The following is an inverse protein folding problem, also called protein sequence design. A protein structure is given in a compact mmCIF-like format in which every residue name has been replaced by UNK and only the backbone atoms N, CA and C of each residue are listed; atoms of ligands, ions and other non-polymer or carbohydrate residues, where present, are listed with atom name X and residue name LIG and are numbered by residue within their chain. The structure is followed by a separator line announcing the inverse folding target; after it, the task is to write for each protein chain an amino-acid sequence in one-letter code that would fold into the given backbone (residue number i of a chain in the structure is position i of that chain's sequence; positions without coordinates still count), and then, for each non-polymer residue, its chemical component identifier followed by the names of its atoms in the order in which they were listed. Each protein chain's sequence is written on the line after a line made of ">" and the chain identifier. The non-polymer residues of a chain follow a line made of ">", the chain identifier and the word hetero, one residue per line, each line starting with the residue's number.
data_IF_072473844424
#
_entry.id   IF_072473844424
#
_cell.length_a   1.000
_cell.length_b   1.000
_cell.length_c   1.000
_cell.angle_alpha   90.00
_cell.angle_beta   90.00
_cell.angle_gamma   90.00
#
_symmetry.space_group_name_H-M   'P 1'
#
loop_
_entity.id
_entity.type
_entity.pdbx_description
1 polymer ?
#
# COMPACT_ATOMS: atom_id res chain seq x y z
N UNK A 1 -4.25 6.00 -28.02
CA UNK A 1 -3.24 5.13 -26.99
C UNK A 1 -2.77 4.48 -27.21
N UNK A 2 -3.37 3.17 -27.69
CA UNK A 2 -2.99 1.78 -28.11
C UNK A 2 -2.73 2.19 -29.78
N UNK A 3 -2.90 2.12 -30.08
CA UNK A 3 -2.17 2.67 -31.64
C UNK A 3 -0.70 3.03 -32.22
N UNK A 4 -0.31 3.70 -30.90
CA UNK A 4 0.97 3.97 -30.63
C UNK A 4 2.11 3.43 -29.84
N UNK A 5 1.59 2.13 -29.60
CA UNK A 5 2.42 1.62 -28.54
C UNK A 5 3.12 0.36 -29.02
N UNK A 6 4.73 0.42 -29.85
CA UNK A 6 5.01 -1.13 -30.34
C UNK A 6 4.67 -2.63 -29.15
N UNK A 7 4.98 -3.78 -30.14
CA UNK A 7 4.61 -4.39 -29.66
C UNK A 7 5.48 -4.98 -28.46
N UNK A 8 6.44 -4.56 -28.40
CA UNK A 8 7.40 -4.07 -27.12
C UNK A 8 7.29 -3.77 -26.18
N UNK A 9 6.44 -2.67 -26.22
CA UNK A 9 5.81 -1.72 -25.18
C UNK A 9 4.67 -2.42 -24.15
N UNK A 10 4.03 -3.16 -25.20
CA UNK A 10 2.52 -3.97 -24.48
C UNK A 10 3.16 -5.00 -23.96
N UNK A 11 4.11 -5.74 -24.70
CA UNK A 11 4.78 -7.02 -23.70
C UNK A 11 5.22 -6.51 -22.30
N UNK A 12 5.98 -5.36 -22.70
CA UNK A 12 6.71 -4.82 -21.14
C UNK A 12 6.11 -4.53 -20.44
N UNK A 13 4.49 -3.68 -20.62
CA UNK A 13 3.33 -4.17 -19.57
C UNK A 13 2.25 -4.76 -19.20
N UNK A 14 2.35 -5.45 -20.20
CA UNK A 14 2.05 -7.18 -20.19
C UNK A 14 2.26 -7.72 -18.68
N UNK A 15 3.73 -7.78 -18.65
CA UNK A 15 4.77 -8.33 -17.69
C UNK A 15 4.79 -7.57 -16.02
N UNK A 16 4.87 -6.03 -16.59
CA UNK A 16 4.56 -5.44 -15.45
C UNK A 16 3.43 -5.22 -14.11
N UNK A 17 2.26 -5.47 -15.42
CA UNK A 17 0.80 -5.87 -14.17
C UNK A 17 0.58 -7.12 -13.97
N UNK A 18 1.82 -8.31 -13.88
CA UNK A 18 2.13 -9.80 -13.62
C UNK A 18 2.66 -9.33 -12.25
N UNK A 19 3.76 -8.70 -12.12
CA UNK A 19 4.27 -8.53 -11.48
C UNK A 19 5.36 -8.99 -11.42
N UNK A 20 6.35 -8.62 -10.57
CA UNK A 20 7.79 -9.13 -10.60
C UNK A 20 8.84 -8.80 -9.73
N UNK A 21 9.59 -9.81 -8.63
CA UNK A 21 10.75 -8.90 -8.40
C UNK A 21 12.57 -9.11 -8.99
N UNK A 22 12.31 -9.81 -9.96
CA UNK A 22 13.49 -10.26 -10.68
C UNK A 22 13.88 -9.13 -11.31
N UNK A 23 13.38 -7.59 -11.30
CA UNK A 23 14.38 -6.46 -11.68
C UNK A 23 14.27 -5.94 -10.12
N UNK A 24 14.65 -6.51 -8.68
CA UNK A 24 15.31 -5.82 -7.76
C UNK A 24 16.41 -5.16 -7.79
N UNK A 25 16.52 -3.87 -7.47
CA UNK A 25 18.13 -3.33 -7.39
C UNK A 25 18.39 -2.88 -6.68
N UNK A 26 19.73 -2.32 -5.74
CA UNK A 26 19.65 -1.58 -4.14
C UNK A 26 18.83 -0.05 -4.74
N UNK A 27 18.84 0.75 -6.14
CA UNK A 27 18.57 2.05 -6.32
C UNK A 27 17.08 1.95 -6.26
N UNK A 28 16.26 1.08 -6.75
CA UNK A 28 15.08 0.46 -6.59
C UNK A 28 14.92 0.67 -5.05
N UNK A 29 15.63 -0.01 -4.15
CA UNK A 29 15.14 -0.64 -2.64
C UNK A 29 15.34 0.98 -2.17
N UNK A 30 16.06 1.58 -2.41
CA UNK A 30 16.99 2.90 -1.60
C UNK A 30 15.68 4.31 -1.82
N UNK A 31 15.02 3.79 -3.19
CA UNK A 31 14.34 5.22 -3.86
C UNK A 31 12.61 4.95 -3.03
N UNK A 32 12.56 3.24 -2.74
CA UNK A 32 10.92 3.03 -2.19
C UNK A 32 11.23 2.92 -0.39
N UNK A 33 12.37 2.41 -0.36
CA UNK A 33 12.35 1.98 1.43
C UNK A 33 11.98 2.68 2.18
N UNK A 34 12.74 3.79 2.44
CA UNK A 34 12.32 5.14 2.85
C UNK A 34 10.60 5.32 3.09
N UNK A 35 9.96 5.21 2.18
CA UNK A 35 8.64 5.60 2.08
C UNK A 35 7.87 4.01 2.50
N UNK A 36 7.99 2.97 2.83
CA UNK A 36 7.61 1.93 3.27
C UNK A 36 8.04 1.81 4.68
N UNK A 37 9.25 1.74 4.97
CA UNK A 37 9.52 2.47 6.17
C UNK A 37 8.65 3.20 7.05
N UNK A 38 8.74 4.12 6.75
CA UNK A 38 7.82 5.44 7.18
C UNK A 38 6.56 4.86 7.32
N UNK A 39 5.96 4.50 6.58
CA UNK A 39 4.45 3.85 6.67
C UNK A 39 4.45 2.70 7.92
N UNK A 40 5.26 1.71 7.60
CA UNK A 40 5.15 0.79 8.62
C UNK A 40 5.55 0.75 10.06
N UNK A 41 6.45 2.05 9.99
CA UNK A 41 6.40 2.66 11.54
C UNK A 41 5.65 3.41 12.25
N UNK A 42 4.62 4.15 11.28
CA UNK A 42 3.43 4.76 11.52
C UNK A 42 2.25 3.69 12.11
N UNK A 43 1.46 2.40 11.27
CA UNK A 43 1.17 1.45 11.55
C UNK A 43 0.72 1.51 12.95
N UNK A 44 1.44 0.92 13.68
CA UNK A 44 1.23 0.80 14.73
C UNK A 44 0.48 1.68 15.91
N UNK A 45 0.92 2.63 15.66
CA UNK A 45 0.75 4.06 16.49
C UNK A 45 -1.24 4.01 16.06
N UNK A 46 -1.44 3.55 14.89
CA UNK A 46 -3.00 3.57 14.53
C UNK A 46 -3.88 2.56 14.92
N UNK A 47 -3.70 1.49 15.62
CA UNK A 47 -3.81 0.30 15.69
C UNK A 47 -5.02 0.49 16.79
N UNK A 48 -4.63 1.65 18.15
CA UNK A 48 -5.84 1.53 19.09
C UNK A 48 -7.43 2.40 18.56
N UNK A 49 -6.70 3.07 17.98
CA UNK A 49 -7.73 3.70 17.08
C UNK A 49 -8.72 2.73 15.76
N UNK A 50 -7.87 2.00 15.14
CA UNK A 50 -8.64 1.18 13.96
C UNK A 50 -9.52 -0.11 15.07
N UNK A 51 -8.58 -0.56 16.34
CA UNK A 51 -9.57 -1.20 16.92
C UNK A 51 -10.88 -0.18 17.54
N UNK A 52 -10.79 0.66 18.07
CA UNK A 52 -11.86 1.47 18.31
C UNK A 52 -12.96 1.79 17.14
N UNK A 53 -12.91 1.58 15.97
CA UNK A 53 -13.36 1.98 14.45
C UNK A 53 -14.34 0.75 14.22
N UNK A 54 -13.48 -0.85 14.31
CA UNK A 54 -13.86 -2.09 14.08
C UNK A 54 -15.29 -2.41 15.24
N UNK A 55 -15.37 -1.51 16.33
CA UNK A 55 -16.56 -1.41 17.11
C UNK A 55 -17.47 -0.34 16.35
N UNK A 56 -17.79 0.49 15.29
CA UNK A 56 -18.05 1.19 15.04
C UNK A 56 -17.56 2.87 14.98
N UNK A 57 -18.38 3.38 13.99
CA UNK A 57 -18.12 4.38 13.78
C UNK A 57 -18.15 5.91 15.27
N UNK A 58 -19.76 6.07 15.14
CA UNK A 58 -20.25 6.40 16.68
C UNK A 58 -19.42 6.04 17.77
N UNK A 59 -19.33 4.80 18.27
CA UNK A 59 -18.13 4.27 19.44
C UNK A 59 -17.22 4.73 19.47
N UNK A 60 -16.21 4.25 18.53
CA UNK A 60 -15.07 5.31 18.02
C UNK A 60 -14.73 6.99 18.11
N UNK A 61 -16.18 7.39 18.17
CA UNK A 61 -16.17 9.04 18.27
C UNK A 61 -16.25 9.17 19.74
N UNK A 62 -17.24 8.43 20.51
CA UNK A 62 -17.81 8.55 21.82
C UNK A 62 -16.39 7.92 22.86
N UNK A 63 -15.33 7.24 22.51
CA UNK A 63 -14.27 6.99 22.93
C UNK A 63 -13.62 7.92 22.91
N UNK A 64 -13.37 9.19 22.51
CA UNK A 64 -12.38 10.39 22.20
C UNK A 64 -11.61 9.82 21.05
N UNK A 65 -11.43 8.76 19.87
CA UNK A 65 -11.02 8.75 18.71
C UNK A 65 -11.18 10.18 17.87
N UNK A 66 -10.49 10.84 16.88
CA UNK A 66 -10.91 11.57 16.02
C UNK A 66 -10.85 10.91 14.61
N UNK A 67 -11.85 10.20 14.74
CA UNK A 67 -12.29 9.27 13.76
C UNK A 67 -11.71 9.79 12.23
N UNK A 68 -12.25 10.94 11.76
CA UNK A 68 -11.96 11.35 10.53
C UNK A 68 -10.00 11.46 10.23
N UNK A 69 -10.05 11.99 11.12
CA UNK A 69 -7.82 12.02 11.18
C UNK A 69 -7.24 10.67 10.72
N UNK A 70 -8.27 10.14 12.05
CA UNK A 70 -7.39 8.75 11.56
C UNK A 70 -7.74 7.72 10.03
N UNK A 71 -8.78 7.92 9.86
CA UNK A 71 -8.98 7.75 8.29
C UNK A 71 -8.30 7.83 7.51
N UNK A 72 -7.64 10.00 7.70
CA UNK A 72 -7.02 10.08 6.55
C UNK A 72 -5.78 9.85 7.03
N UNK A 73 -5.33 9.65 8.09
CA UNK A 73 -4.20 8.78 8.41
C UNK A 73 -3.43 7.75 7.55
N UNK A 74 -4.63 6.85 8.13
CA UNK A 74 -4.63 5.20 7.62
C UNK A 74 -4.64 5.05 6.06
N UNK A 75 -5.45 5.82 5.38
CA UNK A 75 -5.38 6.17 3.89
C UNK A 75 -4.16 6.46 3.07
N UNK A 76 -3.56 7.57 3.58
CA UNK A 76 -2.31 8.29 3.34
C UNK A 76 -1.27 7.09 3.49
N UNK A 77 -1.09 6.19 4.64
CA UNK A 77 0.04 5.60 4.49
C UNK A 77 -0.28 4.40 4.35
N UNK A 78 -1.02 3.73 4.02
CA UNK A 78 -1.39 2.49 2.99
C UNK A 78 -1.36 3.02 1.86
N UNK A 79 -2.03 3.93 1.02
CA UNK A 79 -1.68 4.40 -0.09
C UNK A 79 -0.35 4.62 -0.37
N UNK A 80 0.58 5.26 0.39
CA UNK A 80 1.69 5.41 0.36
C UNK A 80 2.61 3.94 -0.19
N UNK A 81 2.52 3.13 1.53
CA UNK A 81 3.21 2.07 1.36
C UNK A 81 2.77 1.03 -0.16
N UNK A 82 1.55 0.86 -0.53
CA UNK A 82 1.18 0.06 -1.17
C UNK A 82 1.70 0.63 -2.61
N UNK A 83 1.47 2.26 -2.97
CA UNK A 83 1.76 2.84 -4.17
C UNK A 83 3.54 2.41 -4.53
N UNK A 84 4.21 2.93 -3.63
CA UNK A 84 5.81 2.22 -3.29
C UNK A 84 5.77 1.01 -3.63
N UNK A 85 5.34 -0.15 -3.21
CA UNK A 85 5.50 -1.32 -3.46
C UNK A 85 4.90 -1.77 -4.97
N UNK A 86 3.95 -1.34 -5.12
CA UNK A 86 3.86 -2.33 -6.70
C UNK A 86 4.29 -1.14 -8.04
N UNK A 87 4.64 0.43 -7.28
CA UNK A 87 5.77 1.25 -8.33
C UNK A 87 6.59 0.49 -8.73
N UNK A 88 7.77 -0.82 -7.66
CA UNK A 88 8.38 -1.25 -8.28
C UNK A 88 8.33 -2.56 -8.48
N UNK A 89 7.13 -3.02 -8.13
CA UNK A 89 7.20 -4.89 -7.98
C UNK A 89 6.10 -4.99 -9.07
N UNK A 90 5.36 -4.17 -9.56
CA UNK A 90 4.27 -4.06 -10.72
C UNK A 90 2.80 -4.90 -9.70
N UNK A 91 1.96 -5.07 -10.35
CA UNK A 91 0.61 -5.51 -9.47
C UNK A 91 0.55 -7.31 -8.62
N UNK A 92 1.04 -6.91 -7.69
CA UNK A 92 1.27 -8.11 -6.86
C UNK A 92 -0.38 -8.41 -5.80
N UNK A 93 -0.92 -9.45 -6.27
CA UNK A 93 -2.53 -9.60 -5.68
C UNK A 93 -2.13 -10.50 -4.77
N UNK A 94 -3.33 -11.31 -3.74
CA UNK A 94 -3.54 -11.83 -2.58
C UNK A 94 -3.11 -11.97 -1.45
N UNK A 95 -1.37 -11.11 -1.24
CA UNK A 95 -0.66 -11.06 -0.45
C UNK A 95 -1.55 -10.41 1.18
N UNK A 96 -2.15 -9.40 0.88
CA UNK A 96 -3.20 -8.34 1.18
C UNK A 96 -4.23 -9.18 1.98
N UNK A 97 -4.74 -10.26 1.80
CA UNK A 97 -6.00 -10.93 1.65
C UNK A 97 -5.63 -12.40 2.64
N UNK A 98 -4.79 -12.68 2.18
CA UNK A 98 -3.97 -14.32 2.88
C UNK A 98 -3.39 -13.38 4.22
N UNK A 99 -2.32 -12.89 4.34
CA UNK A 99 -1.30 -12.43 5.37
C UNK A 99 -2.08 -12.21 6.67
N UNK A 100 -3.44 -11.40 6.47
CA UNK A 100 -3.82 -10.74 8.05
C UNK A 100 -4.28 -11.82 8.59
N UNK A 101 -5.34 -12.87 7.48
CA UNK A 101 -6.60 -14.01 8.36
C UNK A 101 -5.08 -15.00 8.59
N UNK A 102 -4.39 -15.81 7.87
CA UNK A 102 -3.10 -16.69 8.66
C UNK A 102 -3.20 -16.47 10.13
#
# INVERSE_FOLDING_TARGET
>A
LIFMADDRQLRDLTFWSLGSLGGATWAKISSVGPIIVLALAAMPFLARGLNALALGEATAGHLGVPVQRLKYTAIIGVSAAVGASVGVSGGIGFVGIVVPQL
#
